data_IF_780640294751
#
_entry.id   IF_780640294751
#
_cell.length_a   1.000
_cell.length_b   1.000
_cell.length_c   1.000
_cell.angle_alpha   90.00
_cell.angle_beta   90.00
_cell.angle_gamma   90.00
#
_symmetry.space_group_name_H-M   'P 1'
#
loop_
_entity.id
_entity.type
_entity.pdbx_description
1 polymer ?
#
# COMPACT_ATOMS: atom_id res chain seq x y z
N UNK A 1 -75.07 36.94 2.19
CA UNK A 1 -74.02 36.37 2.81
C UNK A 1 -73.18 38.03 3.53
N UNK A 2 -72.95 37.38 5.12
CA UNK A 2 -72.73 38.35 5.78
C UNK A 2 -71.08 38.72 5.56
N UNK A 3 -71.39 39.90 5.57
CA UNK A 3 -70.08 40.93 5.00
C UNK A 3 -68.39 40.44 6.03
N UNK A 4 -69.45 40.15 7.71
CA UNK A 4 -68.12 39.75 8.28
C UNK A 4 -67.29 38.43 7.87
N UNK A 5 -68.66 37.26 7.22
CA UNK A 5 -68.13 35.98 7.14
C UNK A 5 -66.93 36.13 5.76
N UNK A 6 -67.44 36.94 5.02
CA UNK A 6 -66.61 36.99 3.85
C UNK A 6 -65.21 37.57 3.95
N UNK A 7 -64.94 38.74 4.95
CA UNK A 7 -63.60 38.87 4.88
C UNK A 7 -63.11 38.16 5.80
N UNK A 8 -63.46 37.07 6.56
CA UNK A 8 -62.87 36.14 7.40
C UNK A 8 -62.05 35.37 6.45
N UNK A 9 -62.86 34.63 5.22
CA UNK A 9 -62.90 33.63 4.56
C UNK A 9 -61.58 34.45 3.59
N UNK A 10 -61.37 35.54 3.37
CA UNK A 10 -60.34 36.01 2.32
C UNK A 10 -59.16 36.12 3.06
N UNK A 11 -59.35 36.38 4.27
CA UNK A 11 -57.96 36.68 5.74
C UNK A 11 -57.48 34.97 5.31
N UNK A 12 -58.57 33.65 5.88
CA UNK A 12 -58.56 32.76 5.18
C UNK A 12 -57.40 32.16 4.22
N UNK A 13 -58.07 32.23 2.73
CA UNK A 13 -57.32 32.33 1.40
C UNK A 13 -55.65 33.30 1.58
N UNK A 14 -56.03 33.75 2.19
CA UNK A 14 -54.58 34.73 1.91
C UNK A 14 -53.29 33.85 2.91
N UNK A 15 -53.74 33.65 3.78
CA UNK A 15 -53.11 32.78 4.45
C UNK A 15 -52.49 31.46 3.83
N UNK A 16 -53.20 30.41 3.68
CA UNK A 16 -53.29 29.41 2.89
C UNK A 16 -52.45 29.69 1.77
N UNK A 17 -52.53 30.97 0.58
CA UNK A 17 -51.66 30.88 -0.64
C UNK A 17 -50.10 31.24 0.09
N UNK A 18 -50.20 32.08 1.17
CA UNK A 18 -48.84 31.92 1.54
C UNK A 18 -48.13 30.59 2.43
N UNK A 19 -48.97 30.04 3.22
CA UNK A 19 -48.44 28.62 3.56
C UNK A 19 -48.16 27.51 2.31
N UNK A 20 -48.73 27.30 1.04
CA UNK A 20 -48.81 26.95 -0.04
C UNK A 20 -47.21 26.87 -0.49
N UNK A 21 -46.98 28.60 -0.72
CA UNK A 21 -45.66 29.05 -1.30
C UNK A 21 -44.34 28.80 -0.45
N UNK A 22 -44.50 29.19 0.96
CA UNK A 22 -43.35 28.18 1.87
C UNK A 22 -42.64 27.02 1.97
N UNK A 23 -44.03 26.19 1.32
CA UNK A 23 -44.03 24.67 1.22
C UNK A 23 -43.59 23.92 -0.35
N UNK A 24 -43.39 25.09 -0.63
CA UNK A 24 -43.19 24.47 -2.63
C UNK A 24 -42.06 25.30 -2.47
N UNK A 25 -41.21 26.09 -1.57
CA UNK A 25 -40.21 26.39 -1.63
C UNK A 25 -39.04 25.59 -0.73
N UNK A 26 -39.40 24.89 -0.19
CA UNK A 26 -39.20 24.00 0.92
C UNK A 26 -38.84 22.61 0.35
N UNK A 27 -39.91 22.27 -0.92
CA UNK A 27 -39.84 21.03 -1.51
C UNK A 27 -39.01 21.41 -2.33
N UNK A 28 -38.26 22.31 -3.30
CA UNK A 28 -37.44 23.01 -3.66
C UNK A 28 -36.03 22.60 -3.27
N UNK A 29 -35.76 23.20 -1.76
CA UNK A 29 -34.79 23.47 -1.51
C UNK A 29 -34.04 21.85 -0.81
N UNK A 30 -35.13 21.12 -0.57
CA UNK A 30 -35.23 19.82 -0.53
C UNK A 30 -34.60 19.18 -1.53
N UNK A 31 -35.01 19.24 -2.70
CA UNK A 31 -35.27 18.21 -3.54
C UNK A 31 -33.44 19.07 -4.46
N UNK A 32 -33.27 19.82 -4.63
CA UNK A 32 -31.93 20.45 -4.07
C UNK A 32 -30.93 19.58 -3.64
N UNK A 33 -31.11 19.22 -2.30
CA UNK A 33 -30.55 18.85 -1.47
C UNK A 33 -29.64 17.70 -1.75
N UNK A 34 -31.06 17.03 -1.69
CA UNK A 34 -30.91 15.05 -2.29
C UNK A 34 -30.08 15.39 -3.58
N UNK A 35 -30.27 16.35 -4.71
CA UNK A 35 -29.49 15.82 -5.37
C UNK A 35 -27.88 16.27 -4.96
N UNK A 36 -27.25 17.29 -4.45
CA UNK A 36 -26.25 17.55 -3.78
C UNK A 36 -26.10 15.79 -3.11
N UNK A 37 -26.46 15.56 -2.10
CA UNK A 37 -26.42 13.84 -1.68
C UNK A 37 -26.04 13.40 -2.32
N UNK A 38 -26.44 13.22 -3.42
CA UNK A 38 -26.57 12.26 -4.46
C UNK A 38 -25.11 12.59 -5.36
N UNK A 39 -24.45 13.71 -5.63
CA UNK A 39 -23.31 13.40 -5.84
C UNK A 39 -21.86 13.50 -4.96
N UNK A 40 -22.24 13.50 -3.89
CA UNK A 40 -21.34 13.78 -2.90
C UNK A 40 -21.05 12.53 -2.58
N UNK A 41 -22.17 11.34 -2.56
CA UNK A 41 -21.97 9.87 -1.95
C UNK A 41 -21.72 9.07 -3.85
N UNK A 42 -21.45 9.65 -4.97
CA UNK A 42 -20.62 9.20 -6.13
C UNK A 42 -19.54 9.54 -5.73
N UNK A 43 -18.80 10.85 -5.31
CA UNK A 43 -17.33 11.30 -5.52
C UNK A 43 -17.08 10.53 -4.05
N UNK A 44 -17.21 10.25 -2.74
CA UNK A 44 -16.91 9.72 -2.29
C UNK A 44 -16.64 7.87 -2.28
N UNK A 45 -17.65 7.37 -3.39
CA UNK A 45 -17.43 6.52 -3.88
C UNK A 45 -16.39 6.27 -4.41
N UNK A 46 -15.79 7.10 -5.33
CA UNK A 46 -14.78 7.43 -6.19
C UNK A 46 -13.45 6.84 -5.26
N UNK A 47 -13.44 8.27 -4.47
CA UNK A 47 -12.41 8.47 -3.05
C UNK A 47 -11.83 7.39 -2.67
N UNK A 48 -12.63 6.43 -2.35
CA UNK A 48 -12.88 4.96 -1.66
C UNK A 48 -11.97 4.23 -2.49
N UNK A 49 -12.72 3.99 -3.73
CA UNK A 49 -11.49 2.93 -4.66
C UNK A 49 -10.21 3.87 -5.48
N UNK A 50 -10.22 5.09 -5.40
CA UNK A 50 -9.30 5.60 -5.28
C UNK A 50 -7.66 5.46 -4.11
N UNK A 51 -8.29 5.05 -3.09
CA UNK A 51 -7.89 5.02 -1.52
C UNK A 51 -7.34 3.71 -2.18
N UNK A 52 -8.37 2.80 -1.74
CA UNK A 52 -8.24 1.30 -2.38
C UNK A 52 -6.85 0.86 -3.46
N UNK A 53 -6.80 1.27 -4.26
CA UNK A 53 -5.72 1.55 -5.60
C UNK A 53 -4.24 1.54 -5.06
N UNK A 54 -4.66 3.06 -4.49
CA UNK A 54 -3.34 3.15 -3.75
C UNK A 54 -2.70 3.14 -2.29
N UNK A 55 -3.30 2.14 -2.09
CA UNK A 55 -3.40 1.42 -0.52
C UNK A 55 -2.56 0.35 -1.12
N UNK A 56 -2.92 -0.71 -2.25
CA UNK A 56 -2.59 -1.97 -2.70
C UNK A 56 -1.66 -1.47 -3.57
N UNK A 57 -0.96 -0.58 -4.36
CA UNK A 57 0.34 -0.37 -5.03
C UNK A 57 1.40 -0.01 -3.59
N UNK A 58 1.15 0.58 -2.48
CA UNK A 58 1.96 1.34 -2.02
C UNK A 58 2.18 -0.19 -1.14
N UNK A 59 0.91 -0.76 -0.67
CA UNK A 59 1.42 -2.52 0.05
C UNK A 59 2.28 -3.33 -0.98
N UNK A 60 2.14 -3.27 -2.62
CA UNK A 60 2.97 -4.24 -3.37
C UNK A 60 4.15 -3.78 -3.23
N UNK A 61 4.63 -2.21 -3.40
CA UNK A 61 6.18 -2.05 -3.46
C UNK A 61 6.95 -1.86 -1.74
N UNK A 62 5.91 -2.04 -0.76
CA UNK A 62 6.56 -2.41 0.84
C UNK A 62 6.88 -3.90 0.60
N UNK A 63 6.33 -4.81 0.15
CA UNK A 63 6.74 -6.36 -0.03
C UNK A 63 7.51 -6.72 -1.26
N UNK A 64 7.35 -5.84 -2.38
CA UNK A 64 8.46 -5.88 -2.96
C UNK A 64 10.11 -5.45 -2.57
N UNK A 65 9.93 -4.38 -1.75
CA UNK A 65 11.33 -3.77 -0.90
C UNK A 65 11.55 -4.82 0.48
N UNK A 66 10.38 -5.47 0.87
CA UNK A 66 11.05 -6.44 1.80
C UNK A 66 11.45 -7.88 1.20
N UNK A 67 11.33 -8.45 -0.11
CA UNK A 67 11.53 -9.26 -0.53
C UNK A 67 13.44 -8.69 -0.86
N UNK A 68 12.97 -7.44 -1.79
CA UNK A 68 14.82 -7.36 -2.37
C UNK A 68 15.92 -7.22 -1.04
N UNK A 69 15.29 -6.78 0.26
CA UNK A 69 15.84 -6.09 1.30
C UNK A 69 16.39 -7.83 2.04
N UNK A 70 15.53 -8.62 1.75
CA UNK A 70 15.73 -9.88 1.73
C UNK A 70 16.57 -11.07 0.92
N UNK A 71 16.87 -10.75 -0.43
CA UNK A 71 17.66 -11.00 -1.08
C UNK A 71 18.83 -10.32 -1.36
N UNK A 72 19.14 -9.09 -0.73
CA UNK A 72 20.42 -7.94 -1.06
C UNK A 72 21.09 -8.75 0.74
N UNK A 73 20.14 -9.03 1.27
CA UNK A 73 20.77 -9.23 2.72
C UNK A 73 21.84 -10.59 2.85
N UNK A 74 23.36 -10.15 3.32
CA UNK A 74 24.58 -10.93 3.12
C UNK A 74 24.50 -12.15 4.11
N UNK A 75 23.28 -12.08 5.15
CA UNK A 75 22.99 -12.89 6.28
C UNK A 75 22.90 -14.55 5.47
N UNK A 76 22.18 -14.33 4.93
CA UNK A 76 22.25 -16.01 3.97
C UNK A 76 23.37 -16.83 4.05
N UNK A 77 24.64 -16.02 3.55
CA UNK A 77 25.69 -16.38 3.61
C UNK A 77 26.89 -16.24 4.54
N UNK A 78 26.68 -15.01 5.44
CA UNK A 78 26.99 -14.70 6.44
C UNK A 78 26.32 -15.84 7.89
N UNK A 79 25.36 -16.24 7.35
CA UNK A 79 24.51 -17.27 8.52
C UNK A 79 25.39 -18.55 8.11
N UNK A 80 25.36 -18.82 6.96
CA UNK A 80 25.83 -20.47 6.66
C UNK A 80 27.59 -20.47 7.40
N UNK A 81 28.27 -18.97 7.45
CA UNK A 81 29.33 -19.14 8.07
C UNK A 81 29.54 -19.31 9.41
N UNK A 82 28.29 -18.46 9.90
CA UNK A 82 28.19 -18.80 11.49
C UNK A 82 27.27 -19.49 12.01
N UNK A 83 27.06 -20.43 11.19
CA UNK A 83 26.03 -21.70 11.65
C UNK A 83 26.54 -22.71 11.64
N UNK A 84 28.32 -22.51 10.49
CA UNK A 84 29.11 -23.25 10.44
C UNK A 84 30.13 -23.56 12.29
N UNK A 85 30.27 -22.07 12.36
CA UNK A 85 31.14 -21.50 13.60
C UNK A 85 30.44 -22.37 14.98
N UNK A 86 28.77 -22.23 15.11
CA UNK A 86 28.09 -22.10 16.00
C UNK A 86 27.67 -23.76 16.08
N UNK A 87 28.09 -24.62 14.89
CA UNK A 87 27.74 -26.03 14.87
C UNK A 87 29.10 -27.10 15.72
N UNK A 88 29.98 -26.24 15.87
CA UNK A 88 31.10 -26.09 16.79
C UNK A 88 32.32 -27.22 15.66
N UNK A 89 32.24 -26.53 14.40
CA UNK A 89 33.42 -27.06 13.23
C UNK A 89 34.00 -25.90 13.56
N UNK A 90 35.73 -26.79 13.68
CA UNK A 90 36.93 -25.88 13.39
C UNK A 90 36.94 -25.20 12.25
N UNK A 91 37.76 -23.87 12.37
CA UNK A 91 38.36 -23.32 11.08
C UNK A 91 39.18 -24.60 9.90
N UNK A 92 39.97 -25.40 10.32
CA UNK A 92 40.52 -26.06 9.71
C UNK A 92 39.53 -27.07 8.77
N UNK A 93 38.57 -27.38 9.73
CA UNK A 93 37.49 -28.66 8.75
C UNK A 93 36.73 -27.46 7.82
N UNK A 94 36.22 -26.39 7.99
CA UNK A 94 36.05 -25.90 6.47
C UNK A 94 37.15 -25.36 5.26
N UNK A 95 38.35 -25.26 6.08
CA UNK A 95 39.50 -25.21 4.90
C UNK A 95 39.73 -26.29 4.57
N UNK A 96 39.64 -27.61 5.03
CA UNK A 96 39.18 -29.07 4.26
C UNK A 96 38.41 -29.45 3.71
N UNK A 97 37.00 -28.67 3.99
CA UNK A 97 35.60 -29.02 3.14
C UNK A 97 36.29 -28.17 1.90
N UNK A 98 36.92 -27.04 1.52
CA UNK A 98 36.75 -25.83 0.70
C UNK A 98 37.97 -26.67 -0.04
N UNK A 99 39.08 -27.52 0.18
CA UNK A 99 39.90 -27.86 -0.62
C UNK A 99 39.79 -29.15 -1.33
N UNK A 100 38.66 -30.16 -0.75
CA UNK A 100 37.83 -31.63 -1.25
C UNK A 100 37.25 -30.78 -2.75
N UNK A 101 36.85 -29.42 -2.33
CA UNK A 101 35.98 -28.89 -3.68
C UNK A 101 37.00 -28.49 -4.42
N UNK A 102 37.96 -28.10 -4.49
CA UNK A 102 39.25 -27.63 -5.19
C UNK A 102 39.88 -28.73 -5.57
N UNK A 103 39.61 -29.93 -5.29
CA UNK A 103 40.88 -31.25 -5.47
C UNK A 103 40.53 -31.61 -6.95
N UNK A 104 39.53 -30.91 -7.85
CA UNK A 104 38.75 -31.66 -9.19
C UNK A 104 39.22 -30.43 -10.01
N UNK A 105 39.43 -29.40 -9.65
CA UNK A 105 39.93 -27.90 -10.60
C UNK A 105 41.18 -27.61 -10.27
N UNK A 106 42.13 -27.73 -11.50
CA UNK A 106 43.78 -27.14 -11.44
C UNK A 106 43.95 -26.13 -10.73
N UNK A 107 42.95 -25.25 -10.43
CA UNK A 107 42.95 -24.08 -9.78
C UNK A 107 43.64 -23.90 -8.87
N UNK A 108 44.15 -25.01 -7.93
CA UNK A 108 45.24 -24.90 -7.09
C UNK A 108 46.77 -24.57 -7.84
N UNK A 109 46.92 -25.53 -8.92
CA UNK A 109 47.96 -25.86 -9.16
C UNK A 109 48.14 -24.99 -10.17
N UNK A 110 47.63 -24.05 -10.58
CA UNK A 110 47.86 -22.78 -11.22
C UNK A 110 47.87 -21.78 -10.45
N UNK A 111 47.46 -21.37 -9.35
CA UNK A 111 48.30 -20.46 -8.23
C UNK A 111 49.54 -20.94 -7.67
N UNK A 112 49.71 -21.95 -7.91
CA UNK A 112 51.34 -22.63 -6.65
C UNK A 112 51.89 -21.88 -8.23
N UNK A 113 51.44 -22.20 -9.19
CA UNK A 113 52.62 -22.00 -10.42
C UNK A 113 53.10 -20.78 -10.45
N UNK A 114 51.88 -19.69 -10.34
CA UNK A 114 52.16 -18.29 -10.24
C UNK A 114 53.66 -17.67 -9.36
N UNK A 115 53.48 -18.65 -8.12
CA UNK A 115 54.23 -18.38 -6.99
C UNK A 115 55.48 -18.58 -7.16
N UNK A 116 55.61 -19.94 -7.90
CA UNK A 116 57.30 -20.33 -8.52
C UNK A 116 57.61 -19.34 -9.31
N UNK A 117 56.80 -18.82 -10.29
CA UNK A 117 57.50 -17.76 -11.35
C UNK A 117 58.12 -16.72 -10.60
N UNK A 118 57.48 -16.17 -9.76
CA UNK A 118 57.13 -14.93 -8.91
C UNK A 118 58.40 -15.00 -7.75
N UNK A 119 59.54 -15.96 -7.52
CA UNK A 119 60.59 -16.45 -7.03
C UNK A 119 61.76 -16.73 -7.98
N UNK A 120 61.55 -16.64 -9.11
CA UNK A 120 62.68 -17.04 -9.85
C UNK A 120 63.28 -15.30 -10.38
N UNK A 121 62.93 -14.41 -10.28
CA UNK A 121 64.11 -13.11 -10.60
C UNK A 121 65.40 -12.67 -10.06
#
# INVERSE_FOLDING_TARGET
>A
MNYETGFQIGVMEARLKKMRKQRDEYKKQRDELIGDIAKLRERNEELENMWRTVKNELLGRYEHCCFKIRELHPESKANRIGALYIGGKSTADIILSRMEELDGTNEFYEFLGQMEDDTNE
#
